data_IF_535942552622
#
_entry.id   IF_535942552622
#
_cell.length_a   1.000
_cell.length_b   1.000
_cell.length_c   1.000
_cell.angle_alpha   90.00
_cell.angle_beta   90.00
_cell.angle_gamma   90.00
#
_symmetry.space_group_name_H-M   'P 1'
#
loop_
_entity.id
_entity.type
_entity.pdbx_description
1 polymer ?
#
# COMPACT_ATOMS: atom_id res chain seq x y z
N UNK A 1 -28.15 9.90 -8.39
CA UNK A 1 -26.66 8.87 -8.82
C UNK A 1 -26.13 8.50 -7.38
N UNK A 2 -24.92 8.05 -7.46
CA UNK A 2 -24.52 7.38 -6.84
C UNK A 2 -22.94 8.56 -6.22
N UNK A 3 -23.15 9.39 -5.24
CA UNK A 3 -22.45 10.04 -4.63
C UNK A 3 -20.91 9.96 -4.00
N UNK A 4 -20.36 8.78 -4.59
CA UNK A 4 -19.17 8.41 -4.29
C UNK A 4 -18.16 9.48 -4.51
N UNK A 5 -17.30 9.32 -2.86
CA UNK A 5 -16.51 10.54 -2.89
C UNK A 5 -14.88 9.55 -3.06
N UNK A 6 -14.85 8.49 -2.49
CA UNK A 6 -13.08 7.80 -2.58
C UNK A 6 -13.61 6.44 -3.41
N UNK A 7 -12.44 5.68 -4.12
CA UNK A 7 -12.43 4.67 -4.16
C UNK A 7 -10.63 3.81 -3.90
N UNK A 8 -11.22 2.96 -2.91
CA UNK A 8 -10.37 2.18 -3.08
C UNK A 8 -9.77 1.25 -3.75
N UNK A 9 -8.49 1.04 -3.91
CA UNK A 9 -8.07 0.06 -4.92
C UNK A 9 -7.00 -1.01 -4.52
N UNK A 10 -7.15 -2.28 -4.03
CA UNK A 10 -6.10 -3.16 -4.06
C UNK A 10 -5.28 -3.29 -4.93
N UNK A 11 -3.66 -3.63 -4.68
CA UNK A 11 -2.80 -3.90 -6.23
C UNK A 11 -2.65 -5.31 -6.75
N UNK A 12 -2.04 -5.91 -6.15
CA UNK A 12 -1.68 -7.23 -6.78
C UNK A 12 -3.09 -8.19 -6.64
N UNK A 13 -3.19 -8.48 -8.25
CA UNK A 13 -3.80 -9.05 -8.47
C UNK A 13 -5.42 -8.58 -8.94
N UNK A 14 -5.70 -7.23 -8.81
CA UNK A 14 -6.44 -6.48 -8.81
C UNK A 14 -6.14 -5.25 -10.30
N UNK A 15 -5.19 -4.52 -9.53
CA UNK A 15 -4.84 -3.40 -10.96
C UNK A 15 -3.41 -3.44 -11.53
N UNK A 16 -2.61 -4.57 -10.90
CA UNK A 16 -1.54 -5.23 -11.27
C UNK A 16 -1.62 -6.54 -11.62
N UNK A 17 -1.68 -7.01 -12.66
CA UNK A 17 -1.04 -7.93 -13.02
C UNK A 17 0.01 -9.23 -12.45
N UNK A 18 -0.72 -10.43 -12.26
CA UNK A 18 0.81 -11.77 -11.81
C UNK A 18 1.94 -11.63 -12.59
N UNK A 19 2.14 -10.90 -14.00
CA UNK A 19 3.05 -10.52 -14.79
C UNK A 19 3.52 -9.22 -14.61
N UNK A 20 3.30 -8.27 -13.96
CA UNK A 20 3.34 -7.10 -13.08
C UNK A 20 3.30 -5.92 -14.13
N UNK A 21 1.95 -6.46 -15.46
CA UNK A 21 1.69 -5.25 -16.32
C UNK A 21 0.24 -4.85 -15.14
N UNK A 22 -0.19 -3.64 -16.27
CA UNK A 22 -1.47 -2.87 -15.89
C UNK A 22 -1.89 -2.59 -16.78
N UNK A 23 -3.39 -3.18 -17.71
CA UNK A 23 -4.02 -3.04 -18.34
C UNK A 23 -4.52 -1.56 -19.22
N UNK A 24 -4.58 -0.85 -20.04
CA UNK A 24 -4.73 0.29 -20.63
C UNK A 24 -5.99 1.04 -20.11
N UNK A 25 -6.85 -0.24 -20.13
CA UNK A 25 -8.57 -0.05 -19.65
C UNK A 25 -8.50 0.37 -18.07
N UNK A 26 -7.60 -0.40 -17.54
CA UNK A 26 -7.49 0.42 -15.76
C UNK A 26 -7.07 1.55 -15.64
N UNK A 27 -5.78 1.76 -16.30
CA UNK A 27 -5.24 2.88 -16.02
C UNK A 27 -6.49 3.86 -16.69
N UNK A 28 -7.29 4.02 -17.76
CA UNK A 28 -8.17 4.62 -18.32
C UNK A 28 -9.38 5.03 -17.08
N UNK A 29 -9.81 3.98 -16.77
CA UNK A 29 -11.10 3.61 -15.49
C UNK A 29 -10.40 4.73 -14.21
N UNK A 30 -9.00 4.21 -13.85
CA UNK A 30 -8.76 5.45 -12.84
C UNK A 30 -8.48 6.88 -12.81
N UNK A 31 -7.67 7.19 -14.23
CA UNK A 31 -8.04 8.75 -14.76
C UNK A 31 -9.42 9.17 -14.90
N UNK A 32 -10.44 8.58 -15.33
CA UNK A 32 -11.58 9.05 -15.46
C UNK A 32 -12.59 9.46 -14.17
N UNK A 33 -12.18 8.26 -13.03
CA UNK A 33 -12.72 8.42 -11.77
C UNK A 33 -12.15 9.57 -10.91
N UNK A 34 -10.76 9.77 -11.56
CA UNK A 34 -10.00 11.34 -10.47
C UNK A 34 -10.63 12.00 -11.29
N UNK A 35 -10.77 12.42 -12.65
CA UNK A 35 -11.51 14.22 -13.52
C UNK A 35 -12.64 13.52 -12.68
N UNK A 36 -13.32 12.63 -12.11
CA UNK A 36 -15.08 12.89 -11.18
C UNK A 36 -14.96 13.87 -10.16
N UNK A 37 -13.70 14.06 -9.72
CA UNK A 37 -13.04 14.23 -8.34
C UNK A 37 -13.45 13.10 -7.06
N UNK A 38 -13.02 12.26 -7.74
CA UNK A 38 -13.27 11.00 -6.41
C UNK A 38 -11.77 11.01 -6.10
N UNK A 39 -11.56 10.80 -4.62
CA UNK A 39 -10.60 10.28 -4.26
C UNK A 39 -9.89 8.62 -4.14
N UNK A 40 -8.93 8.61 -5.02
CA UNK A 40 -8.14 7.18 -5.00
C UNK A 40 -7.03 6.87 -4.48
N UNK A 41 -7.26 6.18 -3.39
CA UNK A 41 -6.45 5.12 -2.60
C UNK A 41 -5.46 3.95 -2.74
N UNK A 42 -4.20 3.51 -2.72
CA UNK A 42 -4.18 2.34 -3.09
C UNK A 42 -3.83 2.23 -1.57
N UNK A 43 -4.89 0.38 -1.49
CA UNK A 43 -4.30 -0.40 -0.81
C UNK A 43 -3.58 -1.52 -0.80
N UNK A 44 -2.86 -1.76 -0.31
CA UNK A 44 -1.07 -3.11 -0.50
C UNK A 44 -1.24 -3.87 0.71
N UNK A 45 -0.60 -5.13 1.02
CA UNK A 45 0.21 -5.61 1.37
C UNK A 45 1.60 -5.34 2.06
N UNK A 46 2.30 -4.47 0.55
CA UNK A 46 3.00 -4.16 0.68
C UNK A 46 3.54 -2.83 1.38
N UNK A 47 4.95 -3.13 1.80
CA UNK A 47 5.59 -1.28 2.23
C UNK A 47 5.04 -0.35 1.07
N UNK A 48 4.72 1.22 1.85
CA UNK A 48 4.08 2.04 1.17
C UNK A 48 5.48 2.74 -0.05
N UNK A 49 6.61 2.50 0.58
CA UNK A 49 7.57 2.79 -0.56
C UNK A 49 7.74 2.16 -1.70
N UNK A 50 7.29 0.56 -1.81
CA UNK A 50 7.55 0.11 -2.75
C UNK A 50 6.32 -0.03 -3.82
N UNK A 51 5.34 0.87 -3.53
CA UNK A 51 3.93 1.59 -4.36
C UNK A 51 3.99 2.23 -4.64
N UNK A 52 5.26 3.39 -4.38
CA UNK A 52 5.44 5.55 -4.80
C UNK A 52 5.16 4.96 -6.13
N UNK A 53 6.19 4.17 -6.68
CA UNK A 53 6.46 4.23 -8.55
C UNK A 53 5.23 4.34 -9.24
N UNK A 54 4.42 3.17 -8.72
CA UNK A 54 2.77 2.64 -8.87
C UNK A 54 2.04 4.41 -9.39
N UNK A 55 2.15 4.47 -7.84
CA UNK A 55 1.53 5.73 -7.34
C UNK A 55 1.64 7.00 -8.52
N UNK A 56 2.75 7.21 -8.34
CA UNK A 56 3.44 7.71 -9.22
C UNK A 56 3.10 8.28 -10.86
N UNK A 57 2.96 6.77 -10.85
CA UNK A 57 2.35 6.34 -12.75
C UNK A 57 0.97 6.49 -13.13
N UNK A 58 0.13 5.98 -12.05
CA UNK A 58 -1.05 6.39 -11.97
C UNK A 58 -1.86 7.69 -11.36
N UNK A 59 -0.83 8.90 -10.63
CA UNK A 59 -1.31 9.48 -10.11
C UNK A 59 -1.94 9.74 -9.38
N UNK A 60 -1.78 8.68 -8.20
CA UNK A 60 -2.14 8.14 -7.09
C UNK A 60 -1.35 8.70 -5.60
N UNK A 61 -1.68 9.51 -4.86
CA UNK A 61 -0.68 10.05 -3.63
C UNK A 61 -1.01 9.74 -2.04
N UNK A 62 -2.30 8.52 -2.23
CA UNK A 62 -2.68 8.09 -1.13
C UNK A 62 -2.54 6.70 -0.69
N UNK A 63 -2.15 6.22 0.32
CA UNK A 63 -1.90 5.02 0.73
C UNK A 63 -2.26 4.15 1.68
N UNK A 64 -2.84 3.14 1.79
CA UNK A 64 -3.04 2.54 2.60
C UNK A 64 -2.00 0.75 2.82
N UNK A 65 -0.81 0.89 3.30
CA UNK A 65 0.13 0.01 3.08
C UNK A 65 0.03 -0.67 4.46
N UNK A 66 1.44 -1.79 4.50
CA UNK A 66 1.75 -2.78 5.22
C UNK A 66 0.38 -3.29 5.91
N UNK A 67 -0.65 -3.78 4.81
CA UNK A 67 -1.50 -4.87 5.45
C UNK A 67 -2.57 -3.63 6.42
N UNK A 68 -2.58 -2.29 5.55
CA UNK A 68 -3.39 -1.69 7.27
C UNK A 68 -2.46 -0.78 7.90
N UNK A 69 -1.35 -1.41 8.41
CA UNK A 69 -0.35 -1.25 9.53
C UNK A 69 0.11 0.27 9.34
N UNK A 70 -0.03 1.22 8.05
CA UNK A 70 0.00 2.83 8.37
C UNK A 70 -0.85 3.16 6.69
N UNK A 71 -1.26 4.40 6.81
CA UNK A 71 -2.04 5.14 6.08
C UNK A 71 -1.16 6.31 5.94
N UNK A 72 -0.95 6.94 3.98
CA UNK A 72 -0.62 8.69 4.22
C UNK A 72 -2.04 9.11 3.45
N UNK A 73 -2.19 10.21 3.03
CA UNK A 73 -3.06 10.78 2.30
C UNK A 73 -2.37 11.87 1.68
N UNK A 74 -2.69 12.22 0.38
CA UNK A 74 -1.84 13.30 -0.19
C UNK A 74 -0.04 13.77 -0.07
N UNK A 75 0.68 12.80 0.43
CA UNK A 75 1.64 12.58 0.45
C UNK A 75 2.07 12.90 2.55
N UNK A 76 0.94 13.15 3.38
CA UNK A 76 1.27 13.45 4.70
C UNK A 76 0.86 12.13 5.19
N UNK A 77 1.48 11.32 6.24
CA UNK A 77 1.34 10.28 7.13
C UNK A 77 0.25 10.49 8.08
N UNK A 78 -0.40 9.83 7.53
CA UNK A 78 -2.02 10.58 9.06
C UNK A 78 -1.69 8.87 9.97
N UNK A 79 -1.52 7.72 9.55
CA UNK A 79 -1.86 6.73 10.99
C UNK A 79 -0.81 6.05 10.50
N UNK A 80 -0.34 4.95 11.62
CA UNK A 80 0.58 4.14 11.73
C UNK A 80 0.45 3.26 12.91
N UNK A 81 0.32 2.07 13.01
CA UNK A 81 0.41 1.09 13.99
C UNK A 81 1.67 0.23 14.22
N UNK A 82 2.70 0.59 15.02
CA UNK A 82 4.68 -0.10 14.76
C UNK A 82 3.98 -1.47 15.73
N UNK A 83 5.06 -2.14 15.65
CA UNK A 83 4.79 -3.73 16.56
C UNK A 83 5.13 -2.78 17.82
N UNK A 84 4.95 -3.47 19.31
CA UNK A 84 5.70 -3.49 19.67
C UNK A 84 7.02 -3.61 19.93
N UNK A 85 7.88 -2.62 20.67
CA UNK A 85 9.56 -3.38 20.46
C UNK A 85 9.48 -4.57 21.60
N UNK A 86 9.00 -4.75 22.39
CA UNK A 86 8.87 -6.16 22.74
C UNK A 86 8.57 -7.24 22.62
N UNK A 87 7.39 -7.13 21.37
CA UNK A 87 7.04 -8.06 20.63
C UNK A 87 8.14 -8.33 19.58
N UNK A 88 8.64 -6.99 19.39
CA UNK A 88 9.79 -7.38 17.48
C UNK A 88 10.84 -8.30 18.56
N UNK A 89 11.48 -7.68 19.76
CA UNK A 89 12.77 -8.21 20.34
C UNK A 89 12.48 -9.56 20.72
N UNK A 90 11.02 -10.20 20.94
CA UNK A 90 10.78 -11.68 21.27
C UNK A 90 10.77 -12.41 19.89
N UNK A 91 10.29 -11.80 19.10
CA UNK A 91 10.47 -12.54 17.33
C UNK A 91 12.03 -12.64 17.31
N UNK A 92 12.99 -11.88 17.02
CA UNK A 92 14.22 -11.64 17.01
C UNK A 92 14.83 -12.87 17.62
N UNK A 93 14.36 -12.98 19.17
CA UNK A 93 14.63 -14.13 20.26
C UNK A 93 14.83 -15.35 19.35
N UNK A 94 13.53 -15.25 19.28
CA UNK A 94 13.18 -16.77 19.25
C UNK A 94 13.30 -17.22 17.67
N UNK A 95 13.84 -16.21 16.63
CA UNK A 95 14.06 -16.70 15.11
C UNK A 95 16.14 -17.05 15.59
N UNK A 96 16.93 -16.08 16.19
CA UNK A 96 18.01 -16.49 16.86
C UNK A 96 18.09 -17.62 17.28
N UNK A 97 17.07 -18.38 18.45
CA UNK A 97 17.54 -19.65 18.65
C UNK A 97 17.23 -20.67 17.83
N UNK A 98 16.41 -20.59 16.83
CA UNK A 98 16.12 -21.53 15.65
C UNK A 98 17.05 -21.43 14.81
N UNK A 99 17.77 -20.75 14.69
CA UNK A 99 19.01 -20.00 13.71
C UNK A 99 18.09 -19.67 12.54
N UNK A 100 16.37 -19.39 12.17
CA UNK A 100 16.49 -18.68 10.91
C UNK A 100 16.80 -17.09 11.04
N UNK A 101 16.67 -16.77 9.86
CA UNK A 101 17.32 -15.43 8.94
C UNK A 101 16.24 -14.25 9.83
N UNK A 102 17.35 -13.07 10.01
CA UNK A 102 16.07 -12.35 10.58
C UNK A 102 16.57 -10.84 9.92
N UNK A 103 16.01 -10.22 8.66
CA UNK A 103 16.34 -8.82 7.98
C UNK A 103 15.66 -7.64 9.53
N UNK A 104 16.32 -7.25 10.24
CA UNK A 104 16.03 -6.10 11.22
C UNK A 104 16.86 -4.94 11.56
N UNK A 105 17.11 -4.51 10.64
CA UNK A 105 17.95 -2.71 10.38
C UNK A 105 17.25 -2.49 12.33
N UNK A 106 18.24 -2.37 13.14
CA UNK A 106 18.44 -1.55 14.17
C UNK A 106 18.11 0.09 13.69
#
# INVERSE_FOLDING_TARGET
MNNYKVLFLDVDGTIVRPDGTIEPSTNRAITDIQNLGIQVILTTGRPIHEVESLGEYLRIQSYIGYNGGAATLNGRSIFKIPFPKESVQGILTIAKKYQHESSYAL
#
